data_IF_435440720922
#
_entry.id   IF_435440720922
#
_cell.length_a   1.000
_cell.length_b   1.000
_cell.length_c   1.000
_cell.angle_alpha   90.00
_cell.angle_beta   90.00
_cell.angle_gamma   90.00
#
_symmetry.space_group_name_H-M   'P 1'
#
loop_
_entity.id
_entity.type
_entity.pdbx_description
1 polymer ?
#
# COMPACT_ATOMS: atom_id res chain seq x y z
N UNK A 1 -22.89 5.94 -21.86
CA UNK A 1 -21.24 5.75 -21.84
C UNK A 1 -20.54 6.72 -21.83
N UNK A 2 -19.77 6.54 -20.81
CA UNK A 2 -18.50 7.36 -21.14
C UNK A 2 -17.62 7.48 -22.22
N UNK A 3 -16.98 8.61 -21.75
CA UNK A 3 -15.98 9.06 -23.38
C UNK A 3 -15.08 8.45 -23.33
N UNK A 4 -14.60 7.34 -23.81
CA UNK A 4 -13.00 7.15 -24.28
C UNK A 4 -11.86 8.42 -23.25
N UNK A 5 -11.92 9.11 -23.82
CA UNK A 5 -10.77 10.45 -22.97
C UNK A 5 -11.20 10.33 -21.45
N UNK A 6 -12.07 10.11 -21.50
CA UNK A 6 -12.73 10.75 -19.32
C UNK A 6 -12.28 8.74 -18.78
N UNK A 7 -12.58 8.40 -19.72
CA UNK A 7 -11.54 7.07 -18.78
C UNK A 7 -10.34 6.60 -18.68
N UNK A 8 -9.39 7.67 -19.85
CA UNK A 8 -8.34 7.44 -19.53
C UNK A 8 -7.63 8.09 -19.05
N UNK A 9 -8.26 8.98 -18.53
CA UNK A 9 -7.92 10.11 -17.66
C UNK A 9 -7.98 10.28 -16.21
N UNK A 10 -8.91 9.17 -15.89
CA UNK A 10 -9.20 8.72 -14.52
C UNK A 10 -8.47 8.15 -14.16
N UNK A 11 -8.13 6.93 -15.32
CA UNK A 11 -7.02 5.70 -15.32
C UNK A 11 -5.76 6.24 -14.66
N UNK A 12 -5.25 7.32 -15.29
CA UNK A 12 -3.91 8.05 -15.29
C UNK A 12 -4.01 8.93 -13.81
N UNK A 13 -5.15 9.26 -13.57
CA UNK A 13 -5.10 10.10 -11.99
C UNK A 13 -5.15 8.90 -11.05
N UNK A 14 -6.15 7.83 -11.14
CA UNK A 14 -5.93 7.09 -9.97
C UNK A 14 -4.65 6.38 -9.96
N UNK A 15 -3.95 6.05 -11.40
CA UNK A 15 -2.73 4.87 -11.15
C UNK A 15 -1.52 5.96 -10.64
N UNK A 16 -1.52 7.46 -10.98
CA UNK A 16 -0.13 8.54 -10.30
C UNK A 16 -0.46 8.90 -8.84
N UNK A 17 -1.80 8.70 -8.03
CA UNK A 17 -2.15 8.98 -6.89
C UNK A 17 -1.85 7.58 -6.12
N UNK A 18 -2.27 6.65 -6.52
CA UNK A 18 -1.97 5.41 -5.62
C UNK A 18 -0.35 4.89 -5.79
N UNK A 19 -0.07 5.31 -7.21
CA UNK A 19 1.75 4.99 -6.84
C UNK A 19 2.94 6.05 -6.61
N UNK A 20 1.96 7.37 -6.39
CA UNK A 20 2.60 8.15 -5.59
C UNK A 20 2.38 8.23 -4.44
N UNK A 21 1.36 7.31 -3.66
CA UNK A 21 1.12 7.35 -2.63
C UNK A 21 2.25 5.95 -1.67
N UNK A 22 2.25 4.91 -2.67
CA UNK A 22 2.95 4.14 -2.24
C UNK A 22 4.46 4.54 -2.18
N UNK A 23 5.05 5.26 -3.31
CA UNK A 23 6.02 5.77 -3.20
C UNK A 23 6.87 6.63 -2.36
N UNK A 24 5.84 7.28 -1.81
CA UNK A 24 6.22 8.46 -0.85
C UNK A 24 6.07 7.58 0.93
N UNK A 25 4.85 6.54 1.01
CA UNK A 25 5.02 5.70 1.72
C UNK A 25 6.44 4.84 2.14
N UNK A 26 6.24 4.53 0.98
CA UNK A 26 7.91 3.64 1.19
C UNK A 26 9.13 4.51 1.35
N UNK A 27 8.97 5.61 0.74
CA UNK A 27 10.61 6.80 1.75
C UNK A 27 10.55 6.95 2.89
N UNK A 28 9.09 7.44 3.42
CA UNK A 28 8.57 7.59 4.54
C UNK A 28 8.86 6.59 6.09
N UNK A 29 8.95 4.92 5.27
CA UNK A 29 9.02 4.08 6.16
C UNK A 29 10.24 3.17 6.24
N UNK A 30 11.37 3.77 4.83
CA UNK A 30 13.04 3.61 5.13
C UNK A 30 13.10 4.97 6.04
N UNK A 31 12.66 6.12 5.54
CA UNK A 31 13.45 7.11 6.63
C UNK A 31 13.12 6.86 8.28
N UNK A 32 12.46 5.42 9.24
CA UNK A 32 11.98 5.37 10.17
C UNK A 32 10.79 6.32 10.94
N UNK A 33 10.22 6.74 9.43
CA UNK A 33 8.21 6.99 9.62
C UNK A 33 7.49 6.10 9.87
N UNK A 34 6.47 6.30 10.75
CA UNK A 34 5.62 5.09 10.81
C UNK A 34 4.86 4.62 9.44
N UNK A 35 5.29 3.98 9.28
CA UNK A 35 4.34 2.77 8.10
C UNK A 35 3.77 1.81 9.06
N UNK A 36 2.04 1.93 8.85
CA UNK A 36 1.08 1.26 9.77
C UNK A 36 1.25 -0.39 9.81
N UNK A 37 2.26 -1.13 8.54
CA UNK A 37 2.68 -2.46 9.19
C UNK A 37 3.83 -2.59 9.52
N UNK A 38 4.81 -1.48 9.48
CA UNK A 38 6.01 -1.91 10.59
C UNK A 38 5.88 -1.14 12.11
N UNK A 39 4.64 -0.03 11.83
CA UNK A 39 4.39 0.04 13.56
C UNK A 39 3.06 -1.31 14.68
N UNK A 40 2.73 -1.97 13.38
CA UNK A 40 1.85 -3.19 13.89
C UNK A 40 3.03 -4.13 14.24
N UNK A 41 4.00 -3.96 13.47
CA UNK A 41 4.99 -5.75 13.56
C UNK A 41 5.67 -5.19 14.84
N UNK A 42 6.41 -4.14 14.81
CA UNK A 42 7.48 -3.33 16.65
C UNK A 42 6.24 -4.00 17.76
N UNK A 43 4.62 -3.84 17.11
CA UNK A 43 3.79 -4.57 18.55
C UNK A 43 3.97 -5.85 18.87
N UNK A 44 4.06 -6.48 17.88
CA UNK A 44 4.36 -8.40 18.18
C UNK A 44 6.10 -8.57 18.00
N UNK A 45 7.03 -8.17 17.41
CA UNK A 45 7.92 -8.81 17.34
C UNK A 45 9.22 -8.11 18.61
N UNK A 46 9.17 -8.65 19.10
CA UNK A 46 10.28 -7.93 20.73
C UNK A 46 11.65 -8.05 19.81
N UNK A 47 12.43 -8.53 18.75
CA UNK A 47 13.67 -8.37 18.04
C UNK A 47 13.52 -7.16 17.52
N UNK A 48 14.24 -6.59 18.07
CA UNK A 48 14.31 -5.11 16.84
C UNK A 48 15.84 -5.36 15.68
N UNK A 49 16.40 -6.72 15.95
CA UNK A 49 17.42 -6.94 14.53
C UNK A 49 15.92 -7.42 13.34
N UNK A 50 15.03 -8.41 13.65
CA UNK A 50 13.96 -8.66 12.88
C UNK A 50 13.04 -7.51 12.57
N UNK A 51 12.96 -6.70 13.54
CA UNK A 51 11.77 -5.24 13.11
C UNK A 51 12.45 -4.46 11.88
N UNK A 52 14.03 -4.16 11.73
CA UNK A 52 14.58 -3.23 11.01
C UNK A 52 14.55 -3.91 9.58
N UNK A 53 14.63 -5.67 9.34
CA UNK A 53 14.82 -6.02 8.54
C UNK A 53 13.14 -5.93 7.92
N UNK A 54 12.26 -6.17 8.44
CA UNK A 54 10.83 -6.03 7.50
C UNK A 54 10.50 -4.79 7.35
N UNK A 55 10.74 -3.54 8.21
CA UNK A 55 10.51 -2.41 8.05
C UNK A 55 11.51 -1.75 6.26
N UNK A 56 12.83 -2.51 6.50
CA UNK A 56 13.64 -2.01 5.06
C UNK A 56 13.11 -3.02 3.76
N UNK A 57 11.97 -3.81 4.24
CA UNK A 57 11.30 -4.99 3.52
C UNK A 57 10.49 -4.10 2.46
N UNK A 58 9.08 -3.93 3.48
CA UNK A 58 7.91 -3.35 3.27
C UNK A 58 8.15 -1.67 2.74
N UNK A 59 9.27 -1.18 3.44
CA UNK A 59 9.51 0.46 2.71
C UNK A 59 9.93 0.35 1.55
N UNK A 60 11.20 -0.71 0.69
CA UNK A 60 11.74 -0.72 -0.54
C UNK A 60 10.44 -2.08 -1.43
N UNK A 61 9.83 -2.33 -1.01
CA UNK A 61 8.17 -3.27 -1.57
C UNK A 61 7.69 -2.16 -2.22
N UNK A 62 6.80 -1.12 -1.20
CA UNK A 62 6.26 0.01 -1.39
C UNK A 62 6.97 1.09 -2.10
N UNK A 63 7.70 1.43 -2.45
CA UNK A 63 8.61 2.35 -3.11
C UNK A 63 8.62 1.79 -4.25
N UNK A 64 9.05 0.58 -4.55
CA UNK A 64 9.53 -0.03 -5.92
C UNK A 64 7.99 -0.24 -6.71
N UNK A 65 6.99 -0.51 -5.86
CA UNK A 65 5.80 -0.62 -6.51
C UNK A 65 5.02 0.87 -6.54
N UNK A 66 4.96 1.53 -5.78
CA UNK A 66 4.76 2.90 -6.41
C UNK A 66 5.43 3.76 -7.74
N UNK A 67 6.48 3.35 -7.61
CA UNK A 67 7.48 3.55 -9.25
C UNK A 67 6.88 3.05 -10.13
N UNK A 68 7.23 1.17 -9.84
CA UNK A 68 6.38 0.50 -11.10
C UNK A 68 4.66 1.19 -11.91
N UNK A 69 3.75 1.51 -10.61
CA UNK A 69 2.83 1.83 -11.03
C UNK A 69 2.44 3.49 -11.64
N UNK A 70 3.02 3.96 -11.67
CA UNK A 70 3.67 5.36 -12.09
C UNK A 70 4.45 5.54 -13.03
N UNK A 71 5.31 4.57 -13.55
CA UNK A 71 5.54 4.14 -15.13
C UNK A 71 5.08 3.95 -15.98
N UNK A 72 4.61 2.25 -15.73
CA UNK A 72 3.57 2.07 -16.19
C UNK A 72 2.12 2.70 -16.69
N UNK A 73 1.55 3.69 -15.72
CA UNK A 73 1.14 4.85 -16.53
C UNK A 73 1.01 5.06 -17.89
N UNK A 74 2.56 5.85 -18.01
CA UNK A 74 3.10 6.53 -19.35
C UNK A 74 3.29 5.63 -20.29
N UNK A 75 4.16 4.06 -19.59
CA UNK A 75 4.28 3.15 -20.99
C UNK A 75 3.32 2.00 -21.51
N UNK A 76 1.74 2.19 -20.45
CA UNK A 76 1.40 1.29 -20.75
C UNK A 76 1.78 -0.29 -20.23
N UNK A 77 1.20 -1.29 -20.94
CA UNK A 77 0.77 -2.47 -20.37
C UNK A 77 2.26 -3.29 -21.16
N UNK A 78 3.12 -2.97 -21.37
CA UNK A 78 4.69 -3.18 -21.34
C UNK A 78 5.22 -4.21 -21.16
N UNK A 79 4.86 -4.01 -19.75
CA UNK A 79 5.15 -5.21 -18.78
C UNK A 79 4.66 -6.64 -18.90
N UNK A 80 3.15 -6.60 -19.24
CA UNK A 80 2.72 -7.55 -19.65
C UNK A 80 2.45 -8.60 -18.10
N UNK A 81 2.69 -9.91 -18.10
CA UNK A 81 2.48 -10.86 -17.16
C UNK A 81 3.50 -10.06 -15.95
N UNK A 82 4.79 -9.91 -16.02
CA UNK A 82 5.48 -8.83 -14.77
C UNK A 82 4.54 -8.33 -14.05
N UNK A 83 4.09 -7.28 -14.98
CA UNK A 83 3.36 -6.14 -14.10
C UNK A 83 2.02 -6.75 -13.50
N UNK A 84 1.54 -7.37 -14.05
CA UNK A 84 0.08 -8.73 -13.27
C UNK A 84 0.59 -9.07 -11.95
N UNK A 85 2.02 -9.79 -12.02
CA UNK A 85 2.02 -10.34 -10.75
C UNK A 85 2.76 -9.55 -9.76
N UNK A 86 3.30 -8.34 -10.41
CA UNK A 86 3.90 -7.20 -9.13
C UNK A 86 2.86 -6.67 -8.34
N UNK A 87 1.66 -6.30 -9.62
CA UNK A 87 0.45 -5.94 -8.67
C UNK A 87 -0.31 -6.88 -8.00
N UNK A 88 0.07 -8.20 -7.93
CA UNK A 88 -0.82 -9.01 -7.36
C UNK A 88 0.18 -9.35 -5.98
N UNK A 89 1.62 -9.18 -5.69
CA UNK A 89 2.31 -9.09 -5.00
C UNK A 89 2.48 -8.15 -3.97
N UNK A 90 1.81 -6.93 -4.46
CA UNK A 90 2.00 -5.48 -4.12
C UNK A 90 0.56 -5.66 -3.26
N UNK A 91 -0.59 -6.19 -3.46
CA UNK A 91 -2.08 -6.53 -3.23
C UNK A 91 -2.08 -7.62 -1.84
N UNK A 92 -1.17 -8.58 -1.97
CA UNK A 92 -1.11 -9.37 -0.96
C UNK A 92 -0.54 -8.38 0.13
N UNK A 93 0.76 -7.80 -0.11
CA UNK A 93 1.54 -7.21 0.93
C UNK A 93 0.83 -6.33 1.56
N UNK A 94 -0.01 -5.40 0.94
CA UNK A 94 -0.58 -4.63 0.98
C UNK A 94 -1.93 -4.95 2.32
N UNK A 95 -2.59 -6.44 2.23
CA UNK A 95 -3.68 -7.05 2.52
C UNK A 95 -3.29 -7.39 3.75
N UNK A 96 -1.11 -7.98 4.16
CA UNK A 96 -0.66 -7.82 5.12
C UNK A 96 -0.63 -6.98 5.96
N UNK A 97 -0.10 -6.23 5.61
CA UNK A 97 -0.17 -4.55 6.12
C UNK A 97 -1.53 -4.02 7.19
N UNK A 98 -2.38 -4.42 6.18
CA UNK A 98 -4.07 -4.14 7.33
C UNK A 98 -4.22 -5.15 7.70
N UNK A 99 -4.21 -6.84 7.76
CA UNK A 99 -4.32 -7.81 9.16
C UNK A 99 -3.05 -7.18 10.19
N UNK A 100 -1.79 -6.99 9.84
CA UNK A 100 -1.07 -6.46 10.84
C UNK A 100 -1.39 -5.21 11.87
N UNK A 101 -1.81 -4.30 11.00
CA UNK A 101 -1.96 -2.90 11.46
C UNK A 101 -3.74 -2.67 12.10
N UNK A 102 -4.30 -2.88 11.26
CA UNK A 102 -5.76 -2.95 11.81
C UNK A 102 -6.76 -3.84 12.62
N UNK A 103 -5.75 -5.23 12.75
CA UNK A 103 -6.43 -6.53 13.84
C UNK A 103 -5.48 -6.50 15.02
N UNK A 104 -3.74 -6.39 15.00
CA UNK A 104 -3.15 -6.98 15.52
C UNK A 104 -1.98 -5.43 16.41
N UNK A 105 -2.09 -4.08 15.53
CA UNK A 105 -0.84 -3.33 16.08
C UNK A 105 -1.76 -2.73 16.88
N UNK A 106 -0.68 -1.52 17.66
CA UNK A 106 -0.83 -0.86 18.54
C UNK A 106 -2.74 -0.24 19.15
N UNK A 107 -2.98 0.39 17.28
CA UNK A 107 -4.32 0.84 17.45
C UNK A 107 -5.16 0.09 16.40
N UNK A 108 -4.88 -1.33 16.89
CA UNK A 108 -6.05 -2.42 15.98
C UNK A 108 -7.15 -2.57 16.95
N UNK A 109 -7.80 -3.31 16.39
CA UNK A 109 -9.61 -3.77 16.66
C UNK A 109 -9.33 -4.32 17.98
N UNK A 110 -8.55 -5.25 18.27
CA UNK A 110 -8.45 -6.28 19.50
C UNK A 110 -8.00 -5.18 21.03
N UNK A 111 -7.18 -3.85 20.58
CA UNK A 111 -6.54 -3.29 21.12
C UNK A 111 -7.43 -1.68 21.62
N UNK A 112 -8.62 -1.59 20.64
CA UNK A 112 -8.77 0.08 20.24
C UNK A 112 -9.99 0.51 21.56
N UNK A 113 -9.74 1.42 22.16
CA UNK A 113 -10.87 2.02 22.89
C UNK A 113 -12.20 2.65 21.84
N UNK A 114 -11.69 3.44 20.85
CA UNK A 114 -12.29 4.32 19.62
C UNK A 114 -12.59 3.51 18.88
N UNK A 115 -13.71 2.56 18.51
CA UNK A 115 -14.01 2.02 17.55
C UNK A 115 -14.21 2.63 16.53
N UNK A 116 -14.88 4.07 16.47
CA UNK A 116 -14.93 5.20 15.60
C UNK A 116 -13.43 4.92 14.88
N UNK A 117 -12.70 5.85 15.43
CA UNK A 117 -11.34 5.95 14.92
C UNK A 117 -10.91 4.68 14.22
N UNK A 118 -10.69 3.64 14.92
CA UNK A 118 -10.62 2.60 13.96
C UNK A 118 -11.16 2.09 12.74
N UNK A 119 -12.73 2.45 12.54
CA UNK A 119 -13.15 2.02 11.42
C UNK A 119 -13.05 3.16 10.71
N UNK A 120 -12.82 4.40 10.56
CA UNK A 120 -12.30 5.41 10.01
C UNK A 120 -10.96 5.20 9.12
N UNK A 121 -9.98 4.80 10.10
CA UNK A 121 -8.68 4.32 9.67
C UNK A 121 -8.41 2.80 8.67
N UNK A 122 -9.26 1.83 9.26
CA UNK A 122 -9.98 0.72 8.42
C UNK A 122 -10.69 1.33 7.32
N UNK A 123 -11.32 2.05 6.94
CA UNK A 123 -11.79 2.45 5.51
C UNK A 123 -11.05 3.08 4.58
N UNK A 124 -10.28 3.91 4.95
CA UNK A 124 -8.88 4.77 3.92
C UNK A 124 -8.03 3.46 3.71
N UNK A 125 -7.42 2.14 4.48
CA UNK A 125 -6.46 1.54 3.94
C UNK A 125 -7.42 0.67 2.88
N UNK A 126 -9.02 0.25 3.26
CA UNK A 126 -10.07 -0.18 2.53
C UNK A 126 -9.73 0.14 1.22
N UNK A 127 -9.61 1.88 0.99
CA UNK A 127 -9.42 2.29 -0.27
C UNK A 127 -8.95 2.35 -0.91
N UNK A 128 -7.32 2.28 -0.54
CA UNK A 128 -5.95 2.10 -0.78
C UNK A 128 -5.75 0.79 -1.69
N UNK A 129 -6.64 -0.79 -1.14
CA UNK A 129 -6.82 -1.89 -1.38
C UNK A 129 -7.57 -1.98 -2.37
N UNK A 130 -8.62 -1.23 -2.76
CA UNK A 130 -9.70 -1.20 -3.58
C UNK A 130 -8.97 -0.57 -4.97
N UNK A 131 -8.54 0.56 -4.52
CA UNK A 131 -7.64 1.54 -5.96
C UNK A 131 -6.88 0.50 -6.32
N UNK A 132 -5.41 -0.55 -5.44
CA UNK A 132 -5.18 -1.35 -6.12
C UNK A 132 -5.30 -2.36 -7.20
N UNK A 133 -6.42 -2.88 -6.47
CA UNK A 133 -7.05 -3.81 -7.00
C UNK A 133 -7.65 -3.38 -8.68
N UNK A 134 -8.05 -2.24 -8.61
CA UNK A 134 -9.18 -1.68 -9.83
C UNK A 134 -7.95 -0.82 -10.68
N UNK A 135 -6.34 -0.29 -10.56
CA UNK A 135 -5.86 0.63 -11.00
C UNK A 135 -5.08 -0.28 -12.26
N UNK A 136 -5.01 0.08 -13.34
CA UNK A 136 -4.87 0.05 -14.78
C UNK A 136 -3.82 -0.93 -15.20
N UNK A 137 -3.46 -2.24 -15.35
CA UNK A 137 -1.98 -2.63 -16.26
C UNK A 137 -1.57 -1.92 -17.30
#
# INVERSE_FOLDING_TARGET
MANKKQVALFWTILNLAVGCFLAIGGIYALQGGGDPAVDALKSIIENRSVENVVVLAFGVIELLSGLFIIIQTFIGDRFGKFGSILKLVIVIVWIVAIVLGDFFGPSGLFKVKDILAWVYRFAQHLIVLCALLVTRD
#
